data_IF_245295470408
#
_entry.id   IF_245295470408
#
_cell.length_a   1.000
_cell.length_b   1.000
_cell.length_c   1.000
_cell.angle_alpha   90.00
_cell.angle_beta   90.00
_cell.angle_gamma   90.00
#
_symmetry.space_group_name_H-M   'P 1'
#
loop_
_entity.id
_entity.type
_entity.pdbx_description
1 polymer ?
#
# COMPACT_ATOMS: atom_id res chain seq x y z
N UNK A 1 9.74 8.17 -11.74
CA UNK A 1 8.83 6.73 -12.45
C UNK A 1 8.67 5.77 -12.51
N UNK A 2 10.01 5.92 -13.68
CA UNK A 2 10.50 4.61 -14.06
C UNK A 2 10.87 3.84 -13.22
N UNK A 3 12.12 4.39 -12.03
CA UNK A 3 13.22 3.45 -11.26
C UNK A 3 11.85 2.92 -10.20
N UNK A 4 10.51 3.20 -9.75
CA UNK A 4 9.53 2.95 -8.42
C UNK A 4 8.79 1.83 -9.43
N UNK A 5 8.51 1.52 -11.02
CA UNK A 5 8.17 0.76 -11.23
C UNK A 5 8.91 -0.54 -11.45
N UNK A 6 10.20 -0.33 -12.10
CA UNK A 6 11.51 -1.50 -12.04
C UNK A 6 11.23 -2.32 -11.23
N UNK A 7 11.28 -2.39 -9.46
CA UNK A 7 11.24 -3.19 -8.78
C UNK A 7 10.13 -4.05 -8.90
N UNK A 8 8.63 -3.86 -8.60
CA UNK A 8 7.28 -4.31 -8.56
C UNK A 8 7.09 -5.03 -9.91
N UNK A 9 7.27 -4.54 -10.97
CA UNK A 9 7.91 -5.69 -12.40
C UNK A 9 8.71 -6.88 -12.00
N UNK A 10 10.04 -6.20 -11.63
CA UNK A 10 11.23 -7.13 -11.45
C UNK A 10 10.05 -8.44 -10.36
N UNK A 11 9.33 -7.83 -9.39
CA UNK A 11 9.16 -8.70 -8.44
C UNK A 11 7.97 -9.69 -8.79
N UNK A 12 6.97 -9.33 -9.96
CA UNK A 12 6.05 -9.65 -10.43
C UNK A 12 6.87 -10.77 -11.46
N UNK A 13 7.75 -10.48 -12.52
CA UNK A 13 8.66 -11.19 -13.00
C UNK A 13 9.35 -12.48 -12.36
N UNK A 14 10.02 -12.34 -11.26
CA UNK A 14 10.63 -13.34 -10.41
C UNK A 14 9.54 -14.09 -9.74
N UNK A 15 8.65 -13.91 -8.92
CA UNK A 15 7.55 -14.69 -8.54
C UNK A 15 6.83 -15.01 -9.59
N UNK A 16 6.15 -14.75 -10.34
CA UNK A 16 5.41 -15.46 -10.87
C UNK A 16 6.56 -16.55 -11.48
N UNK A 17 7.48 -17.02 -12.02
CA UNK A 17 8.19 -17.43 -12.34
C UNK A 17 8.67 -18.12 -12.01
N UNK A 18 9.35 -18.22 -10.43
CA UNK A 18 9.97 -19.42 -9.52
C UNK A 18 9.27 -20.36 -9.34
N UNK A 19 8.12 -20.12 -8.64
CA UNK A 19 6.81 -20.63 -8.33
C UNK A 19 5.93 -21.33 -9.26
N UNK A 20 6.48 -22.32 -9.53
CA UNK A 20 5.81 -23.21 -10.81
C UNK A 20 5.02 -24.45 -10.18
N UNK A 21 4.22 -23.92 -9.39
CA UNK A 21 3.05 -25.39 -8.45
C UNK A 21 2.30 -25.81 -9.24
N UNK A 22 2.29 -27.09 -8.75
CA UNK A 22 1.12 -28.13 -9.59
C UNK A 22 -0.16 -27.36 -9.58
N UNK A 23 -1.25 -27.39 -10.48
CA UNK A 23 -2.65 -26.20 -10.11
C UNK A 23 -3.21 -26.93 -9.23
N UNK A 24 -3.26 -28.30 -8.74
CA UNK A 24 -4.07 -28.74 -7.56
C UNK A 24 -3.87 -28.41 -6.32
N UNK A 25 -2.38 -28.10 -5.92
CA UNK A 25 -1.75 -27.12 -5.03
C UNK A 25 -2.01 -26.13 -5.01
N UNK A 26 -2.00 -25.11 -6.36
CA UNK A 26 -2.41 -23.54 -6.43
C UNK A 26 -3.80 -23.43 -5.87
N UNK A 27 -4.57 -24.30 -6.44
CA UNK A 27 -6.52 -24.34 -5.77
C UNK A 27 -6.17 -24.50 -4.62
N UNK A 28 -5.73 -26.02 -4.56
CA UNK A 28 -6.47 -26.09 -2.50
C UNK A 28 -5.64 -25.23 -1.46
N UNK A 29 -4.32 -24.61 -1.98
CA UNK A 29 -3.73 -23.85 -0.87
C UNK A 29 -3.89 -22.70 -1.16
N UNK A 30 -4.09 -21.99 -2.05
CA UNK A 30 -3.77 -20.73 -2.78
C UNK A 30 -5.02 -20.03 -3.15
N UNK A 31 -5.66 -20.86 -3.92
CA UNK A 31 -7.38 -20.59 -4.15
C UNK A 31 -6.99 -19.74 -5.74
N UNK A 32 -6.04 -20.00 -6.73
CA UNK A 32 -5.58 -19.70 -7.19
C UNK A 32 -5.18 -20.53 -8.21
N UNK A 33 -5.27 -20.15 -10.07
CA UNK A 33 -4.80 -20.80 -10.71
C UNK A 33 -3.15 -21.12 -10.92
N UNK A 34 -2.57 -19.75 -10.60
CA UNK A 34 -1.05 -19.60 -10.71
C UNK A 34 -0.52 -18.83 -9.68
N UNK A 35 0.50 -19.02 -9.60
CA UNK A 35 1.24 -18.48 -8.12
C UNK A 35 1.63 -16.75 -8.51
N UNK A 36 1.22 -15.91 -9.69
CA UNK A 36 1.23 -15.07 -10.32
C UNK A 36 0.17 -14.39 -10.19
N UNK A 37 -1.41 -14.91 -10.24
CA UNK A 37 -2.61 -14.34 -10.02
C UNK A 37 -2.48 -14.29 -8.24
N UNK A 38 -2.55 -14.90 -7.26
CA UNK A 38 -2.14 -15.46 -6.04
C UNK A 38 -1.03 -13.88 -5.45
N UNK A 39 -0.07 -13.39 -6.15
CA UNK A 39 1.36 -12.56 -5.42
C UNK A 39 0.78 -11.36 -6.24
N UNK A 40 -0.06 -10.94 -7.53
CA UNK A 40 -0.36 -9.82 -8.03
C UNK A 40 -0.83 -8.47 -7.14
N UNK A 41 -1.52 -9.26 -5.74
CA UNK A 41 -2.61 -8.17 -5.31
C UNK A 41 -1.41 -7.95 -3.90
N UNK A 42 -0.51 -8.78 -3.72
CA UNK A 42 0.41 -8.27 -2.82
C UNK A 42 1.67 -7.24 -3.26
N UNK A 43 2.04 -7.24 -4.95
CA UNK A 43 2.59 -6.60 -5.42
C UNK A 43 2.30 -4.95 -5.21
N UNK A 44 0.59 -4.72 -5.81
CA UNK A 44 -0.15 -4.05 -5.18
C UNK A 44 -0.09 -3.32 -4.25
N UNK A 45 -0.31 -3.77 -3.21
CA UNK A 45 -0.11 -3.45 -1.74
C UNK A 45 1.18 -3.20 -1.18
N UNK A 46 2.36 -3.65 -1.42
CA UNK A 46 3.44 -3.57 -1.39
C UNK A 46 4.09 -1.95 -1.98
N UNK A 47 3.43 -1.62 -3.31
CA UNK A 47 3.84 -0.08 -3.86
C UNK A 47 2.79 0.87 -3.26
N UNK A 48 1.28 0.38 -2.99
CA UNK A 48 0.60 1.41 -2.02
C UNK A 48 1.60 1.95 -0.71
N UNK A 49 2.40 1.04 0.55
CA UNK A 49 2.68 1.03 1.40
C UNK A 49 4.04 1.88 0.84
N UNK A 50 5.07 1.07 -0.18
CA UNK A 50 5.65 2.13 -0.09
C UNK A 50 5.53 3.59 -0.45
N UNK A 51 4.80 4.16 -1.62
CA UNK A 51 4.27 5.01 -2.10
C UNK A 51 3.83 6.19 -0.89
N UNK A 52 2.98 5.47 -0.16
CA UNK A 52 2.68 6.29 0.97
C UNK A 52 3.86 6.73 2.16
N UNK A 53 4.46 5.74 2.05
CA UNK A 53 6.20 6.49 2.82
C UNK A 53 6.79 7.17 2.15
N UNK A 54 6.89 7.29 1.18
CA UNK A 54 7.42 8.27 0.12
C UNK A 54 6.66 9.61 0.24
N UNK A 55 5.83 9.52 0.63
CA UNK A 55 4.93 10.86 0.76
C UNK A 55 5.07 11.92 1.92
N UNK A 56 5.49 11.19 3.23
CA UNK A 56 6.08 12.00 4.38
C UNK A 56 7.82 12.46 4.12
N UNK A 57 8.63 11.24 3.73
CA UNK A 57 9.81 11.45 3.37
C UNK A 57 9.83 13.01 2.50
N UNK A 58 8.85 12.92 1.32
CA UNK A 58 8.72 14.52 0.52
C UNK A 58 8.98 15.73 1.42
N UNK A 59 8.24 15.63 2.07
CA UNK A 59 7.97 16.38 3.22
C UNK A 59 8.77 17.09 3.71
N UNK A 60 9.79 16.01 3.92
CA UNK A 60 10.76 16.46 5.25
C UNK A 60 11.82 17.02 4.01
N UNK A 61 12.07 16.50 3.15
CA UNK A 61 12.86 17.15 2.09
C UNK A 61 13.00 18.43 1.88
N UNK A 62 11.44 18.69 1.38
CA UNK A 62 11.00 20.24 1.13
C UNK A 62 11.46 20.97 2.32
N UNK A 63 11.63 20.71 3.83
CA UNK A 63 11.13 21.40 5.06
C UNK A 63 13.47 21.52 4.68
N UNK A 64 13.83 20.75 4.93
CA UNK A 64 15.53 20.91 4.84
C UNK A 64 16.15 21.54 3.56
N UNK A 65 15.20 21.47 2.49
CA UNK A 65 15.60 22.34 1.50
C UNK A 65 15.09 23.69 1.22
N UNK A 66 14.41 24.33 2.28
CA UNK A 66 13.91 25.47 2.65
C UNK A 66 12.21 25.78 1.62
N UNK A 67 11.99 24.38 0.97
CA UNK A 67 11.08 25.07 -0.26
C UNK A 67 9.78 25.06 0.88
N UNK A 68 9.48 24.59 1.87
CA UNK A 68 7.93 24.81 2.73
C UNK A 68 8.35 26.14 3.21
N UNK A 69 9.49 26.75 3.80
CA UNK A 69 9.49 28.13 4.42
C UNK A 69 8.51 29.06 2.84
N UNK A 70 8.96 28.93 1.58
CA UNK A 70 8.45 29.73 0.73
C UNK A 70 7.16 29.25 0.61
N UNK A 71 6.72 27.87 0.77
CA UNK A 71 4.79 28.04 0.56
C UNK A 71 4.63 28.34 1.67
N UNK A 72 4.76 28.85 2.50
CA UNK A 72 3.94 29.29 4.09
C UNK A 72 4.02 30.65 3.38
N UNK A 73 4.42 31.82 2.86
CA UNK A 73 4.44 33.09 2.12
C UNK A 73 2.99 32.86 1.46
N UNK A 74 2.84 32.39 0.80
CA UNK A 74 1.56 32.15 0.33
C UNK A 74 0.32 31.86 0.95
N UNK A 75 -0.45 32.24 0.92
CA UNK A 75 -2.08 31.82 1.97
C UNK A 75 -2.40 31.14 1.93
N UNK A 76 -2.03 29.64 1.99
CA UNK A 76 -2.31 27.98 2.20
C UNK A 76 -2.20 27.80 3.24
N UNK A 77 -3.22 26.81 3.87
CA UNK A 77 -3.10 26.40 5.45
C UNK A 77 -1.63 25.29 4.94
N UNK A 78 -1.29 24.80 6.26
CA UNK A 78 0.18 24.06 6.31
C UNK A 78 -0.47 22.51 6.18
N UNK A 79 -2.08 22.38 6.38
CA UNK A 79 -2.87 21.41 6.06
C UNK A 79 -2.82 20.74 4.45
N UNK A 80 -3.30 21.64 3.94
CA UNK A 80 -3.62 21.92 3.03
C UNK A 80 -2.15 20.99 2.20
N UNK A 81 -1.60 22.43 2.37
CA UNK A 81 0.06 21.55 1.68
C UNK A 81 0.55 19.70 1.98
N UNK A 82 0.15 19.58 3.12
CA UNK A 82 0.38 18.33 3.85
C UNK A 82 -0.62 16.76 2.90
N UNK A 83 -1.96 17.31 3.21
CA UNK A 83 -2.76 16.49 2.21
C UNK A 83 -3.16 16.49 0.56
N UNK A 84 -2.66 17.80 0.71
CA UNK A 84 -2.04 17.85 -1.30
C UNK A 84 -0.76 17.06 -1.80
N UNK A 85 -0.21 16.89 -1.00
CA UNK A 85 1.50 16.18 -1.28
C UNK A 85 1.31 14.47 -0.97
N UNK A 86 0.15 14.26 0.08
CA UNK A 86 -0.52 12.59 0.18
C UNK A 86 -1.45 12.31 -0.65
N UNK A 87 -2.31 13.33 -1.75
CA UNK A 87 -3.09 12.95 -2.20
C UNK A 87 -1.65 12.56 -3.26
N UNK A 88 -1.63 13.54 -3.80
CA UNK A 88 -0.57 13.35 -5.13
C UNK A 88 0.07 11.98 -5.29
N UNK A 89 0.61 11.42 -3.72
CA UNK A 89 0.87 10.27 -4.22
C UNK A 89 0.39 8.88 -4.08
N UNK A 90 -0.86 9.16 -3.45
CA UNK A 90 -2.21 8.05 -4.00
C UNK A 90 -2.52 8.53 -5.41
N UNK A 91 -2.36 9.40 -6.01
CA UNK A 91 -2.23 9.31 -7.58
C UNK A 91 -1.59 8.58 -8.22
N UNK A 92 -0.28 8.67 -8.01
CA UNK A 92 0.89 8.42 -8.48
C UNK A 92 0.59 6.68 -7.99
N UNK A 93 0.42 6.32 -7.07
CA UNK A 93 -0.04 4.54 -6.50
C UNK A 93 -0.65 3.57 -7.83
N UNK A 94 -1.89 5.18 -7.84
CA UNK A 94 -2.92 4.69 -8.53
C UNK A 94 -2.84 4.18 -10.37
N UNK A 95 -1.65 4.89 -10.84
CA UNK A 95 -1.41 5.05 -11.70
C UNK A 95 -0.05 3.86 -12.02
N UNK A 96 0.35 3.95 -11.05
CA UNK A 96 1.11 2.34 -10.56
C UNK A 96 0.59 0.97 -10.62
N UNK A 97 -0.76 0.78 -10.06
CA UNK A 97 -1.66 0.15 -9.85
C UNK A 97 -2.58 -0.55 -11.05
N UNK A 98 -2.40 0.76 -12.14
CA UNK A 98 -3.06 0.35 -13.12
C UNK A 98 -1.73 -0.52 -14.30
N UNK A 99 -0.79 0.08 -14.07
CA UNK A 99 0.56 -0.19 -15.29
C UNK A 99 0.67 -1.75 -14.34
N UNK A 100 0.62 -2.52 -13.16
CA UNK A 100 0.49 -3.50 -12.41
C UNK A 100 -0.02 -4.39 -12.81
N UNK A 101 -1.32 -3.92 -12.96
CA UNK A 101 -3.18 -4.85 -13.12
C UNK A 101 -2.98 -4.87 -14.96
N UNK A 102 -2.08 -3.99 -15.55
CA UNK A 102 -2.02 -4.05 -17.11
C UNK A 102 -1.00 -5.53 -17.49
N UNK A 103 -0.19 -5.16 -16.36
CA UNK A 103 0.88 -6.18 -16.84
C UNK A 103 0.87 -7.40 -16.49
N UNK A 104 0.30 -7.66 -15.46
CA UNK A 104 0.04 -9.28 -14.55
C UNK A 104 -1.32 -9.30 -15.94
N UNK A 105 -1.90 -8.67 -16.50
CA UNK A 105 -2.85 -9.53 -17.45
C UNK A 105 -2.76 -9.52 -18.74
N UNK A 106 -1.46 -9.03 -19.35
CA UNK A 106 -0.29 -9.78 -20.32
C UNK A 106 0.29 -10.41 -20.38
N UNK A 107 0.85 -11.11 -18.56
CA UNK A 107 1.34 -12.36 -18.33
C UNK A 107 0.31 -13.37 -18.04
N UNK A 108 -0.73 -12.94 -18.30
CA UNK A 108 -2.15 -14.16 -18.29
C UNK A 108 -2.71 -13.92 -16.64
N UNK A 109 -2.88 -13.15 -15.92
CA UNK A 109 -3.16 -12.61 -14.88
C UNK A 109 -5.02 -12.52 -15.05
N UNK A 110 -5.95 -13.34 -15.43
CA UNK A 110 -6.99 -12.97 -15.11
C UNK A 110 -8.04 -12.36 -13.30
N UNK A 111 -8.40 -10.92 -14.29
CA UNK A 111 -9.09 -9.94 -13.06
C UNK A 111 -11.04 -11.05 -13.41
N UNK A 112 -11.18 -11.90 -12.68
CA UNK A 112 -12.45 -12.03 -12.37
C UNK A 112 -13.89 -11.50 -12.40
N UNK A 113 -13.67 -10.11 -11.99
CA UNK A 113 -14.61 -8.89 -11.46
C UNK A 113 -14.55 -7.88 -12.63
N UNK A 114 -13.39 -8.14 -13.97
CA UNK A 114 -13.16 -7.16 -15.08
C UNK A 114 -12.54 -5.67 -14.99
N UNK A 115 -12.98 -4.73 -15.84
CA UNK A 115 -12.90 -3.76 -15.76
C UNK A 115 -13.30 -2.90 -14.17
N UNK A 116 -14.53 -3.11 -13.84
CA UNK A 116 -14.75 -2.56 -12.72
C UNK A 116 -14.54 -3.09 -11.43
N UNK A 117 -13.89 -4.05 -11.31
CA UNK A 117 -12.73 -4.69 -10.39
C UNK A 117 -11.36 -4.32 -10.36
N UNK A 118 -11.22 -3.94 -11.56
CA UNK A 118 -9.86 -3.20 -11.81
C UNK A 118 -9.67 -1.91 -11.20
N UNK A 119 -10.56 -0.83 -11.25
CA UNK A 119 -10.82 0.29 -10.80
C UNK A 119 -11.39 -0.09 -9.17
N UNK A 120 -12.39 -0.52 -8.42
CA UNK A 120 -11.85 -0.89 -6.86
C UNK A 120 -10.84 -0.89 -6.24
N UNK A 121 -9.56 -1.93 -7.22
CA UNK A 121 -8.10 -2.56 -6.72
C UNK A 121 -7.34 -1.67 -6.51
N UNK A 122 -7.46 -0.49 -7.68
CA UNK A 122 -7.26 0.51 -7.48
C UNK A 122 -7.44 1.68 -6.44
N UNK A 123 -8.44 1.54 -5.78
CA UNK A 123 -9.09 2.94 -5.24
C UNK A 123 -8.53 2.23 -3.51
N UNK A 124 -8.67 1.09 -3.65
CA UNK A 124 -8.28 0.15 -2.54
C UNK A 124 -6.75 0.28 -2.75
N UNK A 125 -5.71 0.39 -3.00
CA UNK A 125 -4.88 0.76 -2.97
C UNK A 125 -4.30 2.13 -3.22
N UNK A 126 -5.07 2.91 -3.46
CA UNK A 126 -4.91 4.63 -3.29
C UNK A 126 -4.91 4.47 -1.98
N UNK A 127 -6.39 4.12 -1.09
CA UNK A 127 -6.75 3.90 0.29
C UNK A 127 -5.48 3.89 0.94
N UNK A 128 -4.87 2.82 0.95
CA UNK A 128 -4.00 2.43 1.82
C UNK A 128 -2.46 3.35 1.63
N UNK A 129 -2.24 4.14 0.26
CA UNK A 129 -1.16 4.91 0.27
C UNK A 129 -1.86 6.06 1.25
N UNK A 130 -2.63 6.50 1.18
CA UNK A 130 -3.04 7.73 2.16
C UNK A 130 -2.93 7.13 3.60
N UNK A 131 -3.12 5.76 3.81
CA UNK A 131 -2.91 5.49 5.23
C UNK A 131 -1.48 5.44 5.40
N UNK A 132 -0.34 5.05 4.65
CA UNK A 132 0.37 5.30 5.25
C UNK A 132 0.96 6.54 4.96
N UNK A 133 0.38 6.90 4.19
CA UNK A 133 1.23 8.15 3.83
C UNK A 133 0.82 9.11 5.21
N UNK A 134 -0.38 9.50 5.66
CA UNK A 134 -0.33 9.70 7.26
C UNK A 134 0.61 9.27 8.13
N UNK A 135 0.83 7.79 8.48
CA UNK A 135 1.59 7.47 9.17
C UNK A 135 3.13 8.30 8.96
N UNK A 136 3.44 8.04 7.62
CA UNK A 136 4.73 8.39 7.63
C UNK A 136 4.79 10.13 7.38
N UNK A 137 3.93 11.15 7.42
CA UNK A 137 4.08 12.20 8.01
C UNK A 137 3.19 12.30 9.38
N UNK A 138 2.68 11.54 10.20
CA UNK A 138 2.85 11.48 11.53
C UNK A 138 4.43 11.21 12.09
N UNK A 139 4.78 10.81 11.49
CA UNK A 139 6.75 10.20 11.80
C UNK A 139 7.32 11.21 11.35
N UNK A 140 6.91 12.09 9.91
CA UNK A 140 8.13 13.24 9.99
C UNK A 140 8.33 14.46 10.72
N UNK A 141 6.92 14.50 11.19
CA UNK A 141 7.28 15.72 12.81
C UNK A 141 7.67 15.61 13.62
N UNK A 142 8.14 13.93 13.89
CA UNK A 142 8.93 13.65 15.11
C UNK A 142 10.58 13.54 14.60
N UNK A 143 10.41 13.12 13.63
CA UNK A 143 11.95 13.11 13.04
C UNK A 143 13.03 14.18 13.04
N UNK A 144 14.37 13.55 13.28
CA UNK A 144 15.50 14.87 13.34
C UNK A 144 16.03 15.08 12.04
N UNK A 145 16.09 13.91 11.14
CA UNK A 145 16.61 14.00 9.80
C UNK A 145 15.96 12.96 8.30
N UNK A 146 16.23 12.89 7.73
CA UNK A 146 15.74 12.38 6.34
C UNK A 146 16.02 10.45 6.99
N UNK A 147 17.27 10.25 6.89
CA UNK A 147 18.17 8.67 7.91
C UNK A 147 16.85 8.16 8.90
N UNK A 148 16.72 8.85 9.75
CA UNK A 148 16.06 8.60 11.19
C UNK A 148 14.55 8.48 10.96
N UNK A 149 13.76 8.97 9.81
CA UNK A 149 12.61 8.90 9.46
C UNK A 149 12.53 7.72 8.47
N UNK A 150 13.50 7.03 7.24
CA UNK A 150 13.56 6.35 6.59
C UNK A 150 13.29 4.89 7.13
N UNK A 151 14.46 5.34 8.52
CA UNK A 151 14.83 3.83 9.16
C UNK A 151 13.91 3.20 10.15
N UNK A 152 12.93 4.38 10.58
CA UNK A 152 11.77 3.99 11.20
C UNK A 152 10.85 3.34 10.47
N UNK A 153 10.40 3.90 9.20
CA UNK A 153 9.05 3.31 8.66
C UNK A 153 9.68 2.04 7.75
N UNK A 154 11.12 1.86 7.40
CA UNK A 154 11.54 0.71 7.19
C UNK A 154 11.10 -0.53 8.15
N UNK A 155 11.50 -0.21 9.57
CA UNK A 155 11.50 -0.73 10.48
C UNK A 155 10.29 -1.13 11.02
N UNK A 156 9.06 -0.43 10.24
CA UNK A 156 7.74 -0.65 10.36
C UNK A 156 7.15 -1.51 9.39
N UNK A 157 7.29 -1.08 8.04
CA UNK A 157 6.72 -1.43 7.25
C UNK A 157 7.24 -2.61 6.91
N UNK A 158 8.58 -3.18 6.65
CA UNK A 158 8.61 -4.80 6.28
C UNK A 158 8.17 -5.57 7.20
N UNK A 159 8.31 -5.41 8.68
CA UNK A 159 7.59 -6.20 9.43
C UNK A 159 5.91 -6.97 9.22
N UNK A 160 5.38 -5.17 8.80
CA UNK A 160 3.55 -5.56 8.36
C UNK A 160 3.29 -5.99 7.11
N UNK A 161 4.24 -5.69 6.16
CA UNK A 161 4.19 -6.69 4.79
C UNK A 161 4.11 -8.01 5.16
N UNK A 162 5.33 -8.46 6.03
CA UNK A 162 5.69 -9.91 5.91
C UNK A 162 4.63 -10.59 7.29
N UNK A 163 4.28 -9.79 7.88
CA UNK A 163 3.61 -10.61 8.89
C UNK A 163 1.81 -10.26 8.41
N UNK A 164 1.65 -10.17 6.96
CA UNK A 164 0.13 -10.40 5.83
C UNK A 164 0.42 -11.68 5.07
N UNK A 165 -0.88 -11.91 4.87
CA UNK A 165 -0.63 -13.48 3.84
C UNK A 165 -0.13 -12.79 2.74
N UNK A 166 1.10 -11.74 2.77
CA UNK A 166 1.51 -11.60 0.78
C UNK A 166 2.30 -12.83 0.33
N UNK A 167 2.52 -13.89 1.08
CA UNK A 167 3.14 -14.74 0.57
C UNK A 167 2.45 -16.13 0.84
N UNK A 168 1.82 -16.19 1.28
CA UNK A 168 1.10 -17.72 1.67
C UNK A 168 -0.41 -16.85 2.24
N UNK A 169 -1.23 -17.92 2.28
CA UNK A 169 -2.99 -18.12 2.26
C UNK A 169 -2.81 -18.20 3.94
N UNK A 170 -4.17 -17.57 4.55
CA UNK A 170 -3.93 -18.16 6.06
C UNK A 170 -4.08 -19.41 6.45
N UNK A 171 -4.76 -20.35 5.53
CA UNK A 171 -4.62 -21.72 6.00
C UNK A 171 -2.99 -22.19 5.76
N UNK A 172 -2.16 -21.90 4.92
CA UNK A 172 -0.91 -22.53 5.62
C UNK A 172 -0.12 -21.83 6.42
N UNK A 173 -0.71 -21.06 7.41
CA UNK A 173 0.53 -20.59 8.29
C UNK A 173 -0.09 -20.79 10.01
N UNK A 174 0.92 -21.19 10.65
CA UNK A 174 0.92 -21.79 11.95
C UNK A 174 -0.12 -20.26 12.51
N UNK A 175 -0.68 -21.13 13.49
CA UNK A 175 -1.93 -20.52 14.00
C UNK A 175 -1.33 -18.56 14.99
N UNK A 176 -0.09 -18.82 15.73
CA UNK A 176 0.30 -17.39 16.00
C UNK A 176 0.77 -16.34 14.88
N UNK A 177 1.38 -16.46 13.91
CA UNK A 177 1.37 -15.59 12.47
C UNK A 177 0.10 -15.56 12.11
N UNK A 178 -0.86 -16.59 12.13
CA UNK A 178 -2.27 -15.87 11.82
C UNK A 178 -2.79 -14.66 12.64
N UNK A 179 -2.75 -14.83 14.04
CA UNK A 179 -2.94 -13.56 14.98
C UNK A 179 -2.79 -12.45 14.63
N UNK A 180 -1.27 -13.08 14.52
CA UNK A 180 -0.76 -11.22 13.99
C UNK A 180 -1.15 -10.74 12.88
N UNK A 181 -1.26 -11.29 11.27
CA UNK A 181 -1.65 -11.09 10.38
C UNK A 181 -3.19 -10.76 10.62
N UNK A 182 -3.81 -11.27 11.43
CA UNK A 182 -5.38 -10.63 11.65
C UNK A 182 -5.22 -9.20 12.40
N UNK A 183 -4.15 -9.07 12.93
CA UNK A 183 -3.98 -7.71 13.67
C UNK A 183 -3.57 -6.43 13.27
N UNK A 184 -2.82 -6.81 11.67
CA UNK A 184 -2.39 -6.17 10.55
C UNK A 184 -3.20 -5.49 9.46
N UNK A 185 -3.13 -3.97 9.49
CA UNK A 185 -3.85 -3.46 8.75
C UNK A 185 -3.46 -3.69 7.26
N UNK A 186 -2.72 -4.10 6.92
CA UNK A 186 -1.91 -4.42 5.64
C UNK A 186 -2.87 -5.74 4.73
N UNK A 187 -2.99 -6.58 5.68
CA UNK A 187 -4.07 -7.41 5.74
C UNK A 187 -5.23 -7.49 4.69
N UNK A 188 -5.90 -6.50 5.88
CA UNK A 188 -7.41 -5.40 5.44
C UNK A 188 -6.92 -5.13 3.69
N UNK A 189 -6.49 -4.73 3.35
CA UNK A 189 -5.61 -4.60 2.30
C UNK A 189 -5.78 -5.36 1.26
N UNK A 190 -4.79 -6.59 1.58
CA UNK A 190 -4.67 -7.57 0.69
C UNK A 190 -5.36 -8.19 0.32
N UNK A 191 -6.62 -9.21 1.26
CA UNK A 191 -7.36 -9.92 1.16
C UNK A 191 -8.81 -9.25 -0.05
N UNK A 192 -9.39 -8.01 0.47
CA UNK A 192 -10.46 -7.74 -0.85
C UNK A 192 -9.63 -7.35 -2.54
N UNK A 193 -8.55 -7.03 -2.41
CA UNK A 193 -7.67 -7.31 -3.78
C UNK A 193 -7.70 -8.55 -4.52
N UNK A 194 -7.07 -9.55 -3.09
CA UNK A 194 -7.39 -10.95 -3.56
C UNK A 194 -8.58 -10.95 -4.22
N UNK A 195 -9.85 -11.22 -3.61
CA UNK A 195 -10.83 -11.36 -3.41
C UNK A 195 -11.60 -10.90 -4.82
N UNK A 196 -11.49 -9.62 -5.18
CA UNK A 196 -11.81 -8.95 -6.43
C UNK A 196 -11.31 -9.43 -7.77
N UNK A 197 -9.73 -9.99 -7.07
CA UNK A 197 -8.96 -10.34 -8.63
C UNK A 197 -8.87 -11.96 -8.91
N UNK A 198 -9.11 -12.30 -7.70
CA UNK A 198 -9.75 -14.15 -8.26
C UNK A 198 -11.23 -14.72 -7.93
N UNK A 199 -12.05 -13.97 -6.81
CA UNK A 199 -12.96 -14.95 -6.84
C UNK A 199 -14.25 -14.43 -6.78
N UNK A 200 -14.21 -13.03 -7.11
CA UNK A 200 -15.39 -11.68 -7.41
C UNK A 200 -15.70 -11.61 -6.45
N UNK A 201 -16.92 -10.66 -6.88
CA UNK A 201 -17.79 -10.10 -5.88
C UNK A 201 -18.29 -10.59 -4.51
N UNK A 202 -17.49 -10.51 -3.67
CA UNK A 202 -17.78 -10.96 -2.34
C UNK A 202 -18.21 -9.94 -1.16
N UNK A 203 -19.10 -9.44 -1.47
CA UNK A 203 -19.35 -7.95 -0.28
C UNK A 203 -19.23 -8.74 1.14
N UNK A 204 -19.36 -9.76 1.56
CA UNK A 204 -19.28 -10.48 2.89
C UNK A 204 -17.62 -10.25 3.37
N UNK A 205 -17.16 -10.34 2.81
CA UNK A 205 -15.20 -10.51 2.91
C UNK A 205 -14.95 -8.69 2.62
N UNK A 206 -15.28 -8.59 1.51
CA UNK A 206 -14.84 -6.85 1.03
C UNK A 206 -15.19 -5.86 1.88
N UNK A 207 -16.43 -5.83 2.21
CA UNK A 207 -17.25 -4.36 2.83
C UNK A 207 -16.51 -4.56 4.90
N UNK A 208 -16.19 -5.19 4.85
CA UNK A 208 -15.78 -5.18 6.78
C UNK A 208 -13.63 -4.86 6.07
N UNK A 209 -13.11 -5.65 5.43
CA UNK A 209 -11.85 -5.50 5.46
C UNK A 209 -11.66 -3.98 4.65
N UNK A 210 -12.69 -3.24 4.01
CA UNK A 210 -12.58 -1.61 3.09
C UNK A 210 -12.89 -1.29 5.09
N UNK A 211 -13.91 -1.25 5.28
CA UNK A 211 -13.86 -0.20 7.20
C UNK A 211 -12.96 -0.16 7.50
N UNK A 212 -12.26 -1.46 7.78
CA UNK A 212 -10.95 -1.22 8.51
C UNK A 212 -10.37 -0.22 7.91
N UNK A 213 -9.60 -0.82 6.74
CA UNK A 213 -8.29 0.22 6.47
C UNK A 213 -8.87 1.36 5.72
N UNK A 214 -10.05 2.03 5.76
CA UNK A 214 -10.51 3.10 5.70
C UNK A 214 -10.63 4.03 6.64
N UNK A 215 -11.42 3.08 8.36
CA UNK A 215 -11.06 3.65 9.25
C UNK A 215 -9.45 3.93 9.80
N UNK A 216 -8.27 3.39 9.36
CA UNK A 216 -7.00 3.05 9.54
C UNK A 216 -6.51 4.63 9.01
N UNK A 217 -6.92 4.60 7.46
CA UNK A 217 -6.62 5.81 6.47
C UNK A 217 -7.06 6.58 7.30
N UNK A 218 -8.69 7.12 7.63
CA UNK A 218 -9.12 8.33 8.64
C UNK A 218 -7.99 8.57 9.42
N UNK A 219 -7.91 7.58 10.38
CA UNK A 219 -7.36 8.04 11.56
C UNK A 219 -5.63 8.15 11.39
N UNK A 220 -4.78 7.77 10.72
CA UNK A 220 -3.96 8.10 10.43
C UNK A 220 -3.70 10.00 9.91
N UNK A 221 -4.45 10.00 8.54
CA UNK A 221 -4.95 11.39 8.22
C UNK A 221 -5.27 12.18 9.02
N UNK A 222 -6.03 12.19 10.16
CA UNK A 222 -6.16 12.31 11.28
C UNK A 222 -4.92 12.62 12.21
N UNK A 223 -4.40 11.85 13.08
CA UNK A 223 -3.37 11.95 13.37
C UNK A 223 -2.26 13.07 12.74
N UNK A 224 -2.09 12.70 11.45
CA UNK A 224 -1.30 13.24 10.98
C UNK A 224 -1.40 14.83 10.35
N UNK A 225 -2.32 14.92 10.60
CA UNK A 225 -2.78 16.89 10.08
C UNK A 225 -2.87 17.35 11.90
N UNK A 226 -3.50 16.75 12.90
CA UNK A 226 -3.26 17.47 14.03
C UNK A 226 -1.81 17.08 14.41
N UNK A 227 -0.56 16.35 14.41
CA UNK A 227 0.40 17.02 14.50
C UNK A 227 1.20 17.75 13.37
N UNK A 228 1.05 17.86 12.42
CA UNK A 228 1.88 18.97 11.50
C UNK A 228 1.33 20.39 11.77
N UNK A 229 -0.14 20.18 12.44
CA UNK A 229 -0.77 21.84 12.86
C UNK A 229 0.31 22.34 13.77
N UNK A 230 0.89 21.27 14.74
CA UNK A 230 1.48 21.90 15.89
C UNK A 230 3.03 21.79 15.64
N UNK A 231 3.13 21.65 14.49
CA UNK A 231 4.53 21.45 14.01
C UNK A 231 5.33 22.95 13.82
N UNK A 232 6.42 23.20 14.97
CA UNK A 232 6.85 24.47 15.14
C UNK A 232 8.02 24.08 13.97
N UNK A 233 8.66 24.48 12.94
CA UNK A 233 9.61 24.42 12.04
C UNK A 233 10.54 25.20 12.70
N UNK A 234 11.62 25.21 13.52
CA UNK A 234 12.84 26.06 13.99
C UNK A 234 13.84 26.53 12.93
#
# INVERSE_FOLDING_TARGET
>A
MFSTLLQPIAWLAFMGNIFQLPADIMGRFFGASTYLQFFTPTVIVLVAVLGGILGGYSIIIDVQKGYFRKMLVAPISRSAVASGKTLSFGLKVGVQAVIICTISSIMGVSIATGIVGMIAVILIAMLLCLAFGGLSLAVAVSAKNVEAHQALLNMLALPLIFLSPSISSFESMPSWFATLARLNPVTYAIEPIRTIMISGWNLTIILPDLIVVGTFSIAMLLIATFLFRRWRIG
#
